data_IF_383412830745
#
_entry.id   IF_383412830745
#
_cell.length_a   1.000
_cell.length_b   1.000
_cell.length_c   1.000
_cell.angle_alpha   90.00
_cell.angle_beta   90.00
_cell.angle_gamma   90.00
#
_symmetry.space_group_name_H-M   'P 1'
#
loop_
_entity.id
_entity.type
_entity.pdbx_description
1 polymer ?
#
# COMPACT_ATOMS: atom_id res chain seq x y z
N UNK A 1 2.17 52.69 -43.26
CA UNK A 1 1.26 52.37 -42.75
C UNK A 1 1.43 50.89 -42.95
N UNK A 2 0.77 50.25 -41.56
CA UNK A 2 0.62 48.57 -41.24
C UNK A 2 1.66 47.65 -40.61
N UNK A 3 1.49 47.84 -39.27
CA UNK A 3 2.23 46.44 -38.65
C UNK A 3 1.39 45.14 -38.24
N UNK A 4 1.88 44.10 -38.65
CA UNK A 4 0.80 43.03 -38.83
C UNK A 4 0.66 42.42 -36.83
N UNK A 5 -0.29 42.55 -36.79
CA UNK A 5 -0.80 41.93 -35.49
C UNK A 5 -1.07 40.57 -35.31
N UNK A 6 -0.15 40.07 -34.64
CA UNK A 6 -0.42 38.77 -34.29
C UNK A 6 -1.29 38.38 -33.64
N UNK A 7 -2.21 37.25 -34.11
CA UNK A 7 -3.33 36.71 -33.03
C UNK A 7 -2.87 35.42 -33.10
N UNK A 8 -2.70 35.08 -31.29
CA UNK A 8 -3.23 33.61 -31.28
C UNK A 8 -4.33 32.98 -30.62
N UNK A 9 -4.61 31.70 -31.23
CA UNK A 9 -5.96 31.19 -30.94
C UNK A 9 -5.59 30.23 -30.21
N UNK A 10 -6.30 29.55 -29.34
CA UNK A 10 -6.39 28.43 -28.24
C UNK A 10 -7.19 27.57 -28.85
N UNK A 11 -6.89 26.19 -28.73
CA UNK A 11 -7.72 24.99 -28.92
C UNK A 11 -7.73 23.56 -28.23
N UNK A 12 -7.95 22.85 -28.03
CA UNK A 12 -8.23 22.10 -26.81
C UNK A 12 -7.83 20.50 -28.13
N UNK A 13 -6.88 20.00 -27.77
CA UNK A 13 -6.24 18.36 -28.31
C UNK A 13 -7.27 17.58 -27.65
N UNK A 14 -7.86 16.78 -28.06
CA UNK A 14 -9.18 16.27 -27.06
C UNK A 14 -8.58 14.99 -26.55
N UNK A 15 -7.19 14.50 -27.94
CA UNK A 15 -6.76 13.16 -28.36
C UNK A 15 -5.71 13.23 -27.24
N UNK A 16 -4.69 13.97 -26.92
CA UNK A 16 -3.94 14.22 -26.09
C UNK A 16 -4.04 14.41 -24.65
N UNK A 17 -5.45 15.64 -24.40
CA UNK A 17 -6.09 15.13 -22.90
C UNK A 17 -6.61 14.17 -22.59
N UNK A 18 -7.34 13.21 -23.46
CA UNK A 18 -7.52 11.81 -23.04
C UNK A 18 -6.60 11.02 -22.61
N UNK A 19 -5.54 11.16 -23.81
CA UNK A 19 -4.34 9.93 -23.45
C UNK A 19 -3.43 10.42 -21.93
N UNK A 20 -3.49 11.80 -21.38
CA UNK A 20 -2.88 12.13 -20.39
C UNK A 20 -3.07 12.02 -19.05
N UNK A 21 -5.08 12.06 -19.26
CA UNK A 21 -6.13 11.55 -18.27
C UNK A 21 -6.19 10.50 -18.09
N UNK A 22 -6.00 9.27 -19.36
CA UNK A 22 -5.84 7.86 -19.06
C UNK A 22 -4.63 7.74 -18.21
N UNK A 23 -3.76 7.94 -18.55
CA UNK A 23 -2.33 7.80 -17.99
C UNK A 23 -2.05 8.21 -16.80
N UNK A 24 -3.01 9.67 -16.42
CA UNK A 24 -2.62 9.61 -14.85
C UNK A 24 -3.65 8.90 -14.27
N UNK A 25 -5.15 8.21 -14.34
CA UNK A 25 -5.36 7.41 -13.80
C UNK A 25 -5.02 6.27 -13.75
N UNK A 26 -4.47 5.66 -14.31
CA UNK A 26 -3.38 4.63 -14.39
C UNK A 26 -2.38 4.92 -13.07
N UNK A 27 -1.61 5.93 -13.13
CA UNK A 27 -0.67 5.83 -12.43
C UNK A 27 -1.36 5.83 -10.58
N UNK A 28 -2.64 6.61 -10.64
CA UNK A 28 -2.84 6.73 -9.19
C UNK A 28 -3.68 5.44 -8.82
N UNK A 29 -4.29 4.01 -9.84
CA UNK A 29 -4.54 3.34 -9.62
C UNK A 29 -3.66 2.10 -9.02
N UNK A 30 -2.17 2.29 -10.24
CA UNK A 30 -1.36 1.57 -9.42
C UNK A 30 -0.30 1.95 -8.12
N UNK A 31 -0.29 3.13 -7.98
CA UNK A 31 0.30 3.81 -6.53
C UNK A 31 -0.91 3.15 -5.51
N UNK A 32 -2.05 3.24 -6.05
CA UNK A 32 -3.03 2.40 -4.67
C UNK A 32 -3.26 1.26 -4.17
N UNK A 33 -2.92 0.00 -5.62
CA UNK A 33 -2.53 -1.22 -5.40
C UNK A 33 -1.50 -1.79 -4.60
N UNK A 34 -0.06 -0.97 -4.70
CA UNK A 34 0.85 -0.77 -4.13
C UNK A 34 0.63 -0.42 -2.72
N UNK A 35 0.10 1.18 -2.75
CA UNK A 35 -0.18 0.86 -0.92
C UNK A 35 -1.11 0.17 -0.27
N UNK A 36 -2.06 -0.35 -0.98
CA UNK A 36 -2.61 -1.33 0.05
C UNK A 36 -2.07 -2.41 0.30
N UNK A 37 -0.84 -2.90 -0.70
CA UNK A 37 -0.07 -4.62 -0.94
C UNK A 37 0.73 -4.33 0.61
N UNK A 38 1.37 -2.95 0.86
CA UNK A 38 1.91 -2.46 1.77
C UNK A 38 1.33 -2.56 3.48
N UNK A 39 -0.26 -2.51 3.10
CA UNK A 39 -0.59 -2.63 4.83
C UNK A 39 -0.76 -3.75 4.83
N UNK A 40 -1.30 -4.46 3.88
CA UNK A 40 -1.22 -6.06 4.08
C UNK A 40 0.16 -6.49 4.67
N UNK A 41 1.44 -6.20 3.90
CA UNK A 41 2.41 -6.57 5.04
C UNK A 41 3.45 -5.88 6.44
N UNK A 42 2.65 -4.68 6.55
CA UNK A 42 2.61 -4.27 7.57
C UNK A 42 1.85 -4.69 9.02
N UNK A 43 1.26 -5.76 9.08
CA UNK A 43 0.07 -6.80 9.84
C UNK A 43 1.37 -7.39 10.46
N UNK A 44 1.85 -7.02 11.83
CA UNK A 44 2.52 -7.38 12.89
C UNK A 44 1.91 -8.05 14.13
N UNK A 45 2.61 -8.87 14.35
CA UNK A 45 1.97 -9.34 16.15
C UNK A 45 3.26 -9.17 16.99
N UNK A 46 2.60 -8.17 18.23
CA UNK A 46 3.90 -8.62 19.04
C UNK A 46 3.50 -9.42 20.71
N UNK A 47 4.68 -10.11 20.50
CA UNK A 47 4.06 -10.81 21.85
C UNK A 47 3.65 -10.09 23.24
N UNK A 48 2.53 -10.86 24.12
CA UNK A 48 1.64 -9.91 25.17
C UNK A 48 3.02 -10.41 26.45
N UNK A 49 3.75 -10.99 26.53
CA UNK A 49 4.90 -10.86 27.54
C UNK A 49 6.02 -9.57 27.13
N UNK A 50 5.95 -8.51 27.82
CA UNK A 50 6.38 -7.43 27.77
C UNK A 50 8.42 -7.47 27.99
N UNK A 51 8.64 -8.89 28.73
CA UNK A 51 10.17 -9.05 29.00
C UNK A 51 10.59 -10.35 27.56
N UNK A 52 9.79 -10.18 26.86
CA UNK A 52 9.70 -11.19 25.25
C UNK A 52 10.14 -9.91 24.50
N UNK A 53 9.33 -9.03 23.97
CA UNK A 53 9.36 -7.86 23.24
C UNK A 53 8.92 -8.11 21.99
N UNK A 54 8.88 -9.50 21.56
CA UNK A 54 9.39 -9.94 20.16
C UNK A 54 7.95 -9.47 19.17
N UNK A 55 8.38 -9.15 17.61
CA UNK A 55 7.35 -8.75 17.03
C UNK A 55 7.55 -9.80 15.76
N UNK A 56 6.58 -10.18 15.01
CA UNK A 56 6.39 -11.16 13.99
C UNK A 56 5.63 -10.42 12.96
N UNK A 57 6.19 -10.87 12.06
CA UNK A 57 5.44 -10.16 10.85
C UNK A 57 4.60 -11.20 10.66
N UNK A 58 2.88 -11.54 9.75
CA UNK A 58 1.91 -11.82 9.41
C UNK A 58 2.32 -13.22 8.78
N UNK A 59 3.48 -13.59 7.82
CA UNK A 59 3.79 -14.55 7.45
C UNK A 59 4.34 -15.22 8.70
N UNK A 60 5.38 -14.79 9.75
CA UNK A 60 5.91 -15.88 10.64
C UNK A 60 4.91 -15.84 11.71
N UNK A 61 3.74 -14.68 11.78
CA UNK A 61 2.65 -15.50 12.84
C UNK A 61 1.84 -16.84 12.00
N UNK A 62 1.72 -16.65 11.08
CA UNK A 62 0.86 -17.96 10.36
C UNK A 62 1.26 -19.25 10.57
N UNK A 63 3.26 -19.05 10.59
CA UNK A 63 3.72 -20.49 11.04
C UNK A 63 3.69 -21.03 12.63
N UNK A 64 3.22 -20.18 13.40
CA UNK A 64 3.14 -20.00 14.63
C UNK A 64 1.84 -20.34 15.62
N UNK A 65 1.18 -20.91 14.38
CA UNK A 65 -0.60 -21.00 14.29
C UNK A 65 -0.35 -22.23 15.28
N UNK A 66 -0.98 -22.66 16.60
CA UNK A 66 -1.32 -23.68 17.19
C UNK A 66 -3.20 -23.87 16.88
N UNK A 67 -3.13 -25.33 16.06
CA UNK A 67 -4.17 -25.66 15.44
C UNK A 67 -5.56 -25.71 16.30
N UNK A 68 -5.13 -26.31 17.71
CA UNK A 68 -6.13 -26.64 18.18
C UNK A 68 -6.90 -25.71 18.80
N UNK A 69 -6.80 -24.44 18.88
CA UNK A 69 -7.66 -23.40 19.56
C UNK A 69 -7.70 -21.97 18.91
N UNK A 70 -6.45 -22.17 17.08
CA UNK A 70 -6.44 -20.96 16.12
C UNK A 70 -5.63 -19.87 16.76
N UNK A 71 -4.88 -20.09 18.02
CA UNK A 71 -4.31 -19.00 18.40
C UNK A 71 -2.67 -18.80 17.84
N UNK A 72 -2.34 -17.59 17.76
CA UNK A 72 -0.62 -17.35 17.49
C UNK A 72 -0.19 -17.74 19.06
N UNK A 73 1.46 -18.26 19.23
CA UNK A 73 1.92 -18.23 20.50
C UNK A 73 3.45 -18.03 19.86
N UNK A 74 4.12 -17.35 20.84
CA UNK A 74 5.52 -16.90 20.40
C UNK A 74 6.16 -18.25 20.85
N UNK A 75 7.02 -18.37 19.61
CA UNK A 75 8.18 -19.56 19.80
C UNK A 75 9.45 -18.93 20.80
N UNK A 76 9.04 -18.18 21.27
CA UNK A 76 10.46 -18.00 22.31
C UNK A 76 10.01 -18.29 23.46
N UNK A 77 8.86 -17.74 24.17
CA UNK A 77 8.32 -17.77 25.29
C UNK A 77 7.16 -18.52 25.40
N UNK A 78 6.45 -18.90 24.41
CA UNK A 78 5.41 -19.30 24.37
C UNK A 78 3.72 -18.49 24.84
N UNK A 79 4.16 -17.18 25.01
CA UNK A 79 3.05 -16.28 25.31
C UNK A 79 2.26 -16.14 23.96
N UNK A 80 0.71 -15.54 24.23
CA UNK A 80 -0.35 -15.17 23.11
C UNK A 80 0.76 -13.94 22.16
N UNK A 81 0.88 -14.20 20.90
CA UNK A 81 0.92 -13.38 19.96
C UNK A 81 -0.85 -12.01 20.41
N UNK A 82 -0.45 -10.52 20.23
CA UNK A 82 -1.68 -9.71 19.89
C UNK A 82 -0.92 -9.24 18.44
N UNK A 83 -2.31 -8.60 17.64
CA UNK A 83 -1.96 -8.09 16.39
C UNK A 83 -1.89 -6.37 17.18
#
# INVERSE_FOLDING_TARGET
MGGASKATYWYIDYKYFVDVVRYRLYLIRTYLMEAESLEIERQTYRCDNDDCGREYTALEAQKLLTPEIHEFFCGHCNSKLLE
#
